data_IF_689193702495
#
_entry.id   IF_689193702495
#
_cell.length_a   1.000
_cell.length_b   1.000
_cell.length_c   1.000
_cell.angle_alpha   90.00
_cell.angle_beta   90.00
_cell.angle_gamma   90.00
#
_symmetry.space_group_name_H-M   'P 1'
#
loop_
_entity.id
_entity.type
_entity.pdbx_description
1 polymer ?
#
# COMPACT_ATOMS: atom_id res chain seq x y z
N UNK A 1 -0.59 -31.52 -10.44
CA UNK A 1 -0.95 -30.25 -9.53
C UNK A 1 -2.45 -29.66 -9.83
N UNK A 2 -3.38 -29.49 -9.30
CA UNK A 2 -4.45 -28.46 -9.40
C UNK A 2 -3.83 -27.12 -9.29
N UNK A 3 -4.09 -26.50 -10.66
CA UNK A 3 -3.56 -25.26 -11.09
C UNK A 3 -4.38 -24.43 -10.09
N UNK A 4 -3.53 -23.52 -8.95
CA UNK A 4 -5.02 -22.76 -8.41
C UNK A 4 -5.62 -21.38 -9.31
N UNK A 5 -6.61 -21.45 -9.49
CA UNK A 5 -7.49 -20.33 -10.16
C UNK A 5 -6.34 -19.29 -10.32
N UNK A 6 -6.11 -18.49 -11.75
CA UNK A 6 -5.78 -17.16 -11.83
C UNK A 6 -6.44 -16.58 -10.62
N UNK A 7 -5.47 -15.38 -9.99
CA UNK A 7 -6.30 -14.55 -8.96
C UNK A 7 -6.92 -13.19 -9.52
N UNK A 8 -8.48 -13.68 -8.45
CA UNK A 8 -9.35 -12.38 -9.02
C UNK A 8 -8.93 -11.01 -10.02
N UNK A 9 -7.68 -10.83 -9.43
CA UNK A 9 -7.64 -9.82 -9.42
C UNK A 9 -6.11 -9.30 -10.34
N UNK A 10 -5.59 -8.25 -11.19
CA UNK A 10 -4.26 -8.72 -12.41
C UNK A 10 -3.23 -8.36 -11.43
N UNK A 11 -1.97 -9.25 -11.96
CA UNK A 11 -0.27 -9.12 -11.73
C UNK A 11 -0.07 -7.77 -11.29
N UNK A 12 -0.75 -6.72 -11.29
CA UNK A 12 -1.20 -5.20 -10.74
C UNK A 12 -0.90 -4.96 -10.43
N UNK A 13 -2.49 -5.05 -9.57
CA UNK A 13 -3.07 -4.71 -9.07
C UNK A 13 -2.36 -5.69 -7.53
N UNK A 14 -2.29 -6.94 -7.91
CA UNK A 14 -1.05 -7.62 -7.08
C UNK A 14 -0.25 -6.57 -6.35
N UNK A 15 0.74 -6.37 -7.08
CA UNK A 15 1.88 -5.71 -6.71
C UNK A 15 1.84 -4.53 -6.25
N UNK A 16 0.62 -3.82 -6.69
CA UNK A 16 0.20 -2.39 -5.55
C UNK A 16 -0.02 -2.81 -4.46
N UNK A 17 -1.03 -4.21 -3.94
CA UNK A 17 -1.39 -4.33 -2.64
C UNK A 17 -0.36 -5.01 -1.88
N UNK A 18 0.74 -5.27 -2.81
CA UNK A 18 1.55 -6.09 -1.75
C UNK A 18 2.96 -4.96 -1.66
N UNK A 19 2.74 -4.21 -1.88
CA UNK A 19 3.89 -2.90 -1.96
C UNK A 19 3.44 -2.28 -0.46
N UNK A 20 2.00 -1.77 -1.18
CA UNK A 20 1.62 -0.84 0.22
C UNK A 20 1.61 -1.98 1.51
N UNK A 21 1.22 -3.04 1.63
CA UNK A 21 0.80 -3.95 2.58
C UNK A 21 2.66 -4.11 3.61
N UNK A 22 3.61 -4.29 2.47
CA UNK A 22 4.83 -4.55 2.52
C UNK A 22 5.43 -3.30 3.44
N UNK A 23 5.01 -1.66 3.33
CA UNK A 23 5.29 -1.12 4.02
C UNK A 23 4.62 -0.25 5.47
N UNK A 24 3.39 -0.88 5.46
CA UNK A 24 2.53 -0.91 6.88
C UNK A 24 2.87 -2.24 7.46
N UNK A 25 3.66 -3.36 7.19
CA UNK A 25 4.36 -4.58 7.70
C UNK A 25 5.84 -3.97 8.12
N UNK A 26 6.56 -2.84 7.85
CA UNK A 26 8.12 -2.75 7.89
C UNK A 26 7.72 -2.34 9.00
N UNK A 27 7.20 -1.69 10.02
CA UNK A 27 7.36 -1.57 11.89
C UNK A 27 6.57 -2.49 12.65
N UNK A 28 5.29 -3.17 11.96
CA UNK A 28 4.86 -4.49 12.60
C UNK A 28 3.71 -4.07 13.51
N UNK A 29 3.24 -2.80 13.10
CA UNK A 29 2.15 -1.74 14.05
C UNK A 29 0.95 -1.44 13.11
N UNK A 30 1.05 -2.20 12.22
CA UNK A 30 -0.87 -2.38 11.45
C UNK A 30 -1.50 -3.33 12.28
N UNK A 31 -2.43 -2.63 13.02
CA UNK A 31 -3.54 -3.29 13.51
C UNK A 31 -4.29 -4.49 12.81
N UNK A 32 -4.71 -5.47 13.38
CA UNK A 32 -5.65 -6.13 12.54
C UNK A 32 -6.78 -5.91 12.00
N UNK A 33 -7.52 -5.29 12.92
CA UNK A 33 -8.46 -4.31 12.44
C UNK A 33 -7.78 -3.13 11.18
N UNK A 34 -7.04 -2.80 10.91
CA UNK A 34 -6.24 -1.74 10.15
C UNK A 34 -6.58 -2.79 8.38
N UNK A 35 -5.81 -3.78 9.05
CA UNK A 35 -5.55 -5.01 7.99
C UNK A 35 -6.76 -5.67 7.33
N UNK A 36 -8.00 -6.14 8.52
CA UNK A 36 -8.90 -6.15 8.16
C UNK A 36 -10.00 -5.42 7.22
N UNK A 37 -9.50 -3.64 7.37
CA UNK A 37 -10.47 -2.58 7.05
C UNK A 37 -9.93 -2.65 5.79
N UNK A 38 -8.17 -2.33 5.57
CA UNK A 38 -7.91 -2.28 4.09
C UNK A 38 -8.31 -3.82 3.40
N UNK A 39 -8.24 -4.69 3.77
CA UNK A 39 -8.75 -6.01 2.88
C UNK A 39 -10.18 -6.22 2.41
N UNK A 40 -11.02 -5.44 3.48
CA UNK A 40 -12.46 -5.36 3.47
C UNK A 40 -12.95 -4.12 2.01
N UNK A 41 -11.84 -3.07 1.97
CA UNK A 41 -12.43 -1.90 1.37
C UNK A 41 -11.61 -2.42 -0.30
N UNK A 42 -10.24 -3.15 -0.42
CA UNK A 42 -9.88 -3.40 -1.27
C UNK A 42 -10.60 -4.58 -2.18
N UNK A 43 -10.80 -5.76 -1.14
CA UNK A 43 -12.34 -6.54 -1.42
C UNK A 43 -13.32 -5.72 -2.41
N UNK A 44 -13.84 -5.02 -1.77
CA UNK A 44 -15.22 -3.79 -2.88
C UNK A 44 -14.53 -3.33 -3.72
N UNK A 45 -13.19 -2.78 -3.82
CA UNK A 45 -12.65 -2.00 -5.12
C UNK A 45 -12.78 -2.48 -5.95
N UNK A 46 -12.22 -4.21 -6.02
CA UNK A 46 -11.59 -4.96 -7.22
C UNK A 46 -12.55 -5.89 -7.58
N UNK A 47 -13.96 -6.18 -6.54
CA UNK A 47 -15.03 -7.01 -6.50
C UNK A 47 -16.01 -6.41 -7.62
N UNK A 48 -16.87 -6.92 -8.71
CA UNK A 48 -18.09 -6.98 -9.34
C UNK A 48 -19.68 -7.46 -8.70
N UNK A 49 -19.16 -8.16 -7.17
CA UNK A 49 -20.50 -9.07 -6.89
C UNK A 49 -19.81 -9.34 -5.36
N UNK A 50 -21.02 -9.43 -4.38
CA UNK A 50 -20.31 -9.83 -3.19
C UNK A 50 -19.82 -10.94 -2.83
N UNK A 51 -20.56 -12.10 -3.73
CA UNK A 51 -19.65 -13.41 -3.30
C UNK A 51 -18.10 -13.83 -4.26
N UNK A 52 -17.79 -12.53 -5.16
CA UNK A 52 -16.41 -12.02 -5.48
C UNK A 52 -15.85 -11.47 -4.14
N UNK A 53 -16.48 -10.94 -4.01
CA UNK A 53 -15.64 -9.82 -2.83
C UNK A 53 -15.55 -10.61 -1.71
N UNK A 54 -16.09 -11.90 -1.38
CA UNK A 54 -15.52 -12.81 0.03
C UNK A 54 -14.45 -13.28 -0.30
N UNK A 55 -14.72 -14.09 -1.36
CA UNK A 55 -13.20 -15.15 -2.02
C UNK A 55 -12.21 -13.99 -2.06
N UNK A 56 -12.28 -12.80 -2.50
CA UNK A 56 -11.25 -12.07 -3.21
C UNK A 56 -10.72 -11.36 -1.65
N UNK A 57 -11.24 -10.77 -0.74
CA UNK A 57 -10.71 -10.95 0.87
C UNK A 57 -10.10 -12.11 1.72
N UNK A 58 -10.32 -13.33 1.25
CA UNK A 58 -9.71 -14.44 1.54
C UNK A 58 -8.59 -14.44 0.70
N UNK A 59 -8.16 -14.37 -0.68
CA UNK A 59 -7.29 -14.46 -1.56
C UNK A 59 -6.15 -13.43 -1.17
N UNK A 60 -6.59 -12.25 -0.72
CA UNK A 60 -6.06 -10.93 -0.26
C UNK A 60 -5.35 -11.37 1.02
N UNK A 61 -6.01 -11.67 1.71
CA UNK A 61 -5.52 -12.00 3.28
C UNK A 61 -4.06 -13.35 3.17
N UNK A 62 -4.47 -14.13 2.35
CA UNK A 62 -3.45 -15.13 2.27
C UNK A 62 -2.35 -14.51 1.00
N UNK A 63 -2.39 -13.70 0.26
CA UNK A 63 -1.46 -12.84 -0.12
C UNK A 63 -0.79 -11.62 0.51
N UNK A 64 -1.59 -11.25 1.36
CA UNK A 64 -0.87 -10.51 2.46
C UNK A 64 0.16 -11.35 3.53
N UNK A 65 -0.33 -12.50 4.30
CA UNK A 65 0.28 -13.41 4.85
C UNK A 65 1.58 -14.26 3.91
N UNK A 66 2.05 -13.70 2.71
CA UNK A 66 2.99 -14.16 2.37
C UNK A 66 3.99 -13.36 2.47
N UNK A 67 3.95 -12.01 2.52
CA UNK A 67 4.74 -11.08 3.46
C UNK A 67 5.89 -10.81 2.50
N UNK A 68 6.04 -10.61 1.02
CA UNK A 68 7.21 -10.90 0.16
C UNK A 68 7.82 -9.27 0.21
N UNK A 69 8.96 -9.43 0.19
CA UNK A 69 9.63 -8.53 0.79
C UNK A 69 10.06 -6.94 -0.71
N UNK A 70 9.85 -5.71 -0.46
CA UNK A 70 9.99 -4.65 -1.06
C UNK A 70 10.42 -5.18 -2.93
N UNK A 71 12.00 -5.48 -2.37
CA UNK A 71 12.87 -5.85 -3.51
C UNK A 71 12.23 -6.54 -4.40
N UNK A 72 11.18 -7.60 -4.10
CA UNK A 72 10.58 -9.06 -5.13
C UNK A 72 9.86 -8.18 -6.38
N UNK A 73 9.03 -6.87 -5.60
CA UNK A 73 7.73 -6.42 -5.65
C UNK A 73 8.07 -4.91 -6.66
N UNK A 74 8.89 -4.43 -6.49
CA UNK A 74 9.44 -2.83 -6.79
C UNK A 74 9.91 -3.24 -8.49
N UNK A 75 10.87 -3.93 -8.70
CA UNK A 75 11.09 -4.94 -9.78
C UNK A 75 9.90 -5.04 -11.04
N UNK A 76 8.63 -5.47 -10.49
CA UNK A 76 7.60 -6.15 -11.19
C UNK A 76 6.72 -4.57 -11.47
N UNK A 77 7.33 -3.21 -11.03
CA UNK A 77 6.09 -2.06 -11.42
C UNK A 77 7.32 -1.46 -12.63
N UNK A 78 6.33 -1.78 -13.61
CA UNK A 78 6.51 -1.73 -14.55
C UNK A 78 6.90 -0.31 -15.12
N UNK A 79 5.58 0.99 -14.79
CA UNK A 79 5.68 2.11 -14.64
C UNK A 79 5.93 2.85 -13.79
N UNK A 80 6.47 4.37 -14.34
CA UNK A 80 6.80 4.97 -13.33
C UNK A 80 5.86 5.71 -12.33
N UNK A 81 4.34 5.78 -12.89
CA UNK A 81 3.35 6.50 -12.10
C UNK A 81 3.00 5.13 -11.26
N UNK A 82 3.48 4.14 -11.10
CA UNK A 82 2.94 2.85 -10.15
C UNK A 82 4.38 3.06 -8.76
N UNK A 83 5.62 3.50 -9.30
CA UNK A 83 6.55 3.78 -8.04
C UNK A 83 5.98 5.23 -7.97
N UNK A 84 6.17 6.05 -8.33
CA UNK A 84 5.10 6.88 -7.34
C UNK A 84 4.11 7.16 -6.65
N UNK A 85 3.11 5.89 -6.91
CA UNK A 85 1.87 5.86 -6.19
C UNK A 85 2.36 4.99 -5.11
N UNK A 86 3.23 3.90 -5.16
CA UNK A 86 4.22 3.32 -4.31
C UNK A 86 4.78 4.15 -2.94
N UNK A 87 5.18 5.24 -3.99
CA UNK A 87 6.07 6.19 -2.99
C UNK A 87 5.02 7.06 -1.84
N UNK A 88 4.23 7.14 -2.86
CA UNK A 88 2.70 8.38 -1.87
C UNK A 88 2.55 7.49 -0.72
N UNK A 89 2.21 5.95 -1.20
CA UNK A 89 1.36 5.41 0.03
C UNK A 89 2.45 4.63 1.18
N UNK A 90 3.67 4.66 0.71
CA UNK A 90 4.66 4.01 1.80
C UNK A 90 4.88 6.13 2.59
N UNK A 91 4.84 7.23 2.66
CA UNK A 91 4.46 7.95 2.40
C UNK A 91 3.71 8.22 3.83
N UNK A 92 2.75 8.22 3.24
CA UNK A 92 1.61 8.12 4.19
C UNK A 92 1.18 7.50 5.28
N UNK A 93 1.73 5.99 5.31
CA UNK A 93 1.54 5.27 6.00
C UNK A 93 2.55 5.20 6.95
N UNK A 94 3.93 5.86 6.93
CA UNK A 94 5.06 5.93 7.98
C UNK A 94 4.28 7.55 8.75
N UNK A 95 3.84 8.44 7.80
CA UNK A 95 3.22 9.76 8.66
C UNK A 95 1.55 9.33 9.04
N UNK A 96 0.73 8.68 9.30
CA UNK A 96 0.06 7.95 9.91
C UNK A 96 0.06 7.62 11.34
N UNK A 97 1.45 6.51 11.21
CA UNK A 97 2.03 5.75 12.51
C UNK A 97 1.81 6.34 13.19
N UNK A 98 2.82 7.57 13.20
CA UNK A 98 2.43 8.83 14.43
C UNK A 98 1.76 9.56 15.17
N UNK A 99 0.63 8.89 15.39
CA UNK A 99 -0.76 9.16 15.97
C UNK A 99 -0.75 9.37 17.65
N UNK A 100 0.76 8.47 18.16
CA UNK A 100 0.48 8.61 19.80
C UNK A 100 1.39 9.79 19.95
N UNK A 101 1.21 10.42 20.69
CA UNK A 101 1.27 11.95 21.37
C UNK A 101 2.68 11.82 22.05
N UNK A 102 3.33 10.75 22.28
CA UNK A 102 4.28 10.72 22.86
C UNK A 102 5.17 10.60 22.06
N UNK A 103 5.35 10.05 20.65
CA UNK A 103 6.41 9.29 19.92
C UNK A 103 7.28 10.54 19.03
N UNK A 104 7.78 10.36 18.39
CA UNK A 104 8.32 10.74 17.54
C UNK A 104 7.20 10.73 15.96
N UNK A 105 7.08 11.77 14.97
CA UNK A 105 6.42 11.71 13.78
C UNK A 105 6.56 10.42 13.04
N UNK A 106 7.93 10.39 12.93
CA UNK A 106 8.48 8.82 12.31
C UNK A 106 10.07 8.20 12.95
N UNK A 107 9.57 6.84 13.31
CA UNK A 107 10.76 6.33 14.29
C UNK A 107 11.91 6.18 13.29
N UNK A 108 12.97 5.30 13.87
CA UNK A 108 14.36 5.46 13.02
C UNK A 108 14.45 4.05 12.30
N UNK A 109 13.11 3.20 12.35
CA UNK A 109 12.91 1.86 11.88
C UNK A 109 12.01 1.76 10.74
N UNK A 110 10.88 2.99 10.26
CA UNK A 110 10.46 3.66 9.71
C UNK A 110 10.89 4.67 8.78
N UNK A 111 11.86 5.22 9.01
CA UNK A 111 12.74 6.32 7.88
C UNK A 111 13.43 5.40 7.52
N UNK A 112 14.77 4.64 8.18
CA UNK A 112 15.35 3.20 7.05
C UNK A 112 14.20 2.52 6.16
N UNK A 113 13.31 2.39 6.61
CA UNK A 113 12.08 1.53 5.73
C UNK A 113 11.81 2.28 4.91
N UNK A 114 11.32 3.58 4.61
CA UNK A 114 11.14 4.47 3.91
C UNK A 114 12.50 5.05 3.10
N UNK A 115 13.31 5.26 3.28
CA UNK A 115 14.44 5.41 2.58
C UNK A 115 15.06 4.34 1.49
N UNK A 116 14.78 3.26 2.39
CA UNK A 116 14.93 1.98 1.17
C UNK A 116 14.13 1.73 0.67
N UNK A 117 12.73 1.79 0.72
CA UNK A 117 11.70 2.61 -0.40
C UNK A 117 12.23 3.31 -1.39
N UNK A 118 12.55 4.71 -1.41
CA UNK A 118 13.26 5.31 -2.02
C UNK A 118 14.33 4.85 -3.03
N UNK A 119 15.03 4.29 -2.63
CA UNK A 119 16.66 3.38 -3.04
C UNK A 119 16.29 2.42 -3.96
N UNK A 120 14.82 1.67 -3.84
CA UNK A 120 14.58 0.67 -4.69
C UNK A 120 13.71 1.59 -5.93
N UNK A 121 13.10 2.27 -5.82
CA UNK A 121 11.48 3.24 -6.66
C UNK A 121 13.00 3.78 -7.53
N UNK A 122 13.85 3.90 -7.76
CA UNK A 122 14.81 5.25 -8.31
C UNK A 122 14.21 5.87 -9.02
N UNK A 123 13.42 6.81 -8.24
CA UNK A 123 12.73 7.78 -8.43
C UNK A 123 13.45 9.46 -8.68
N UNK A 124 13.46 10.38 -9.37
CA UNK A 124 14.20 11.87 -9.39
C UNK A 124 13.81 12.52 -8.02
N UNK A 125 14.71 13.42 -7.50
CA UNK A 125 14.63 14.14 -6.55
C UNK A 125 13.13 14.68 -6.56
N UNK A 126 12.78 15.04 -7.75
CA UNK A 126 11.93 16.58 -7.90
C UNK A 126 10.70 15.57 -8.02
N UNK A 127 10.70 14.09 -8.61
CA UNK A 127 9.53 13.19 -8.27
C UNK A 127 9.04 13.07 -7.16
N UNK A 128 10.02 12.35 -6.16
CA UNK A 128 9.99 12.46 -4.71
C UNK A 128 9.16 13.69 -3.90
N UNK A 129 9.93 14.55 -3.85
CA UNK A 129 9.50 15.73 -3.57
C UNK A 129 8.32 16.08 -3.77
N UNK A 130 7.81 16.55 -5.26
CA UNK A 130 6.36 16.39 -5.69
C UNK A 130 5.08 15.51 -4.75
N UNK A 131 5.50 14.10 -4.76
CA UNK A 131 4.68 13.02 -4.41
C UNK A 131 4.56 13.20 -2.79
N UNK A 132 5.59 13.09 -2.18
CA UNK A 132 5.43 13.75 -0.64
C UNK A 132 4.95 15.06 -0.22
N UNK A 133 4.83 16.06 -1.46
CA UNK A 133 3.67 16.92 -0.93
C UNK A 133 2.14 16.96 -0.98
N UNK A 134 1.81 16.02 -2.39
CA UNK A 134 0.85 15.75 -2.24
C UNK A 134 0.11 15.07 -1.60
N UNK A 135 0.92 13.72 -1.21
CA UNK A 135 0.37 13.26 0.25
C UNK A 135 0.32 13.41 1.64
N UNK A 136 1.40 14.76 1.66
CA UNK A 136 0.92 15.33 2.78
C UNK A 136 -0.20 16.33 3.11
N UNK A 137 -0.66 16.83 1.78
CA UNK A 137 -1.95 17.46 1.60
C UNK A 137 -3.09 16.41 1.69
N UNK A 138 -3.10 15.18 1.58
CA UNK A 138 -4.10 14.19 1.25
C UNK A 138 -4.08 13.66 2.87
N UNK A 139 -2.88 13.70 3.75
CA UNK A 139 -3.11 13.03 5.32
C UNK A 139 -3.92 14.50 5.79
N UNK A 140 -3.78 15.48 5.60
CA UNK A 140 -4.59 16.41 6.50
C UNK A 140 -5.88 16.44 5.88
N UNK A 141 -6.04 16.47 4.95
CA UNK A 141 -7.43 16.51 4.51
C UNK A 141 -8.58 15.20 4.68
N UNK A 142 -7.97 13.93 5.38
CA UNK A 142 -8.47 12.61 5.32
C UNK A 142 -8.61 11.96 6.40
N UNK A 143 -9.40 11.79 7.27
CA UNK A 143 -9.84 11.27 8.57
C UNK A 143 -9.70 9.41 8.47
N UNK A 144 -8.17 9.16 8.66
CA UNK A 144 -7.81 7.78 8.37
C UNK A 144 -7.35 7.11 7.23
N UNK A 145 -6.02 6.38 7.56
CA UNK A 145 -5.09 5.99 7.10
C UNK A 145 -5.64 4.89 5.59
N UNK A 146 -6.44 3.77 6.30
CA UNK A 146 -6.71 2.34 5.36
C UNK A 146 -8.21 3.63 4.01
N UNK A 147 -8.87 4.67 4.54
CA UNK A 147 -9.69 5.22 3.60
C UNK A 147 -8.60 6.09 2.74
N UNK A 148 -7.76 6.88 3.15
CA UNK A 148 -6.67 7.41 1.97
C UNK A 148 -6.09 6.72 0.90
N UNK A 149 -5.62 5.67 1.57
CA UNK A 149 -4.82 4.58 0.79
C UNK A 149 -5.85 3.83 -0.19
N UNK A 150 -6.58 3.38 0.06
CA UNK A 150 -7.76 2.63 -0.54
C UNK A 150 -8.34 4.36 -2.10
N UNK A 151 -8.89 5.16 -1.90
CA UNK A 151 -9.13 6.22 -2.50
C UNK A 151 -8.13 6.40 -3.34
N UNK A 152 -6.64 6.28 -3.02
CA UNK A 152 -5.99 6.67 -4.05
C UNK A 152 -5.06 5.58 -4.96
N UNK A 153 -5.78 4.03 -4.49
CA UNK A 153 -5.50 3.26 -5.64
C UNK A 153 -6.87 2.71 -6.42
N UNK A 154 -8.07 3.70 -5.51
CA UNK A 154 -9.20 3.69 -6.63
C UNK A 154 -9.12 4.65 -7.51
N UNK A 155 -8.06 5.78 -7.47
CA UNK A 155 -8.30 7.09 -8.37
C UNK A 155 -7.19 6.57 -9.62
N UNK A 156 -5.73 5.78 -8.79
CA UNK A 156 -5.22 5.25 -10.05
C UNK A 156 -5.48 4.01 -11.13
N UNK A 157 -6.87 3.22 -10.79
CA UNK A 157 -6.92 2.16 -11.13
C UNK A 157 -8.10 2.46 -12.47
N UNK A 158 -8.66 3.84 -12.07
CA UNK A 158 -10.08 4.35 -12.61
C UNK A 158 -9.41 5.31 -13.58
N UNK A 159 -8.36 6.32 -13.69
CA UNK A 159 -7.90 7.24 -14.00
C UNK A 159 -7.29 6.76 -14.99
#
# INVERSE_FOLDING_TARGET
MPTQPPPSITPRQMNLLRAVASMAWSDGHLATEEIDLMLDQFSRLFANDPKQQQRLQQELRDYLLQNIPLEEIIPKLDRQEERELVLRLGYEVIRSSARTPNEPEINEEEAKAYERLKSLLNLSPDAVQRVEAEAQTSLETQDGIVELLVVQIQHFING
#
